data_IF_428189611953
#
_entry.id   IF_428189611953
#
_cell.length_a   1.000
_cell.length_b   1.000
_cell.length_c   1.000
_cell.angle_alpha   90.00
_cell.angle_beta   90.00
_cell.angle_gamma   90.00
#
_symmetry.space_group_name_H-M   'P 1'
#
loop_
_entity.id
_entity.type
_entity.pdbx_description
1 polymer ?
#
# COMPACT_ATOMS: atom_id res chain seq x y z
N UNK A 1 -88.77 10.11 17.43
CA UNK A 1 -87.81 10.73 16.92
C UNK A 1 -86.76 10.16 17.49
N UNK A 2 -86.13 9.20 15.89
CA UNK A 2 -84.85 8.84 16.04
C UNK A 2 -84.64 8.88 14.82
N UNK A 3 -83.07 9.57 14.60
CA UNK A 3 -82.58 10.20 14.00
C UNK A 3 -81.27 8.77 13.36
N UNK A 4 -81.59 8.40 12.35
CA UNK A 4 -80.56 7.41 11.39
C UNK A 4 -79.36 8.06 11.13
N UNK A 5 -78.81 8.08 11.94
CA UNK A 5 -77.00 8.32 11.10
C UNK A 5 -76.67 7.10 10.99
N UNK A 6 -76.46 7.17 9.24
CA UNK A 6 -75.74 6.26 8.36
C UNK A 6 -74.09 6.31 8.70
N UNK A 7 -73.70 5.43 8.65
CA UNK A 7 -71.98 5.76 8.91
C UNK A 7 -71.82 5.27 7.35
N UNK A 8 -70.87 6.15 6.33
CA UNK A 8 -70.75 5.61 5.31
C UNK A 8 -69.67 4.91 5.73
N UNK A 9 -69.35 3.67 5.16
CA UNK A 9 -67.69 3.04 5.25
C UNK A 9 -67.19 3.43 4.04
N UNK A 10 -65.86 4.09 4.19
CA UNK A 10 -64.99 4.22 3.32
C UNK A 10 -64.07 3.09 3.34
N UNK A 11 -64.41 2.29 2.02
CA UNK A 11 -63.44 1.35 1.47
C UNK A 11 -61.86 2.19 1.32
N UNK A 12 -61.10 1.99 1.75
CA UNK A 12 -59.56 2.58 2.13
C UNK A 12 -58.95 1.20 1.17
N UNK A 13 -59.11 1.45 -0.22
CA UNK A 13 -58.10 0.38 -1.21
C UNK A 13 -56.36 1.14 -0.88
N UNK A 14 -56.13 0.10 -0.17
CA UNK A 14 -54.47 0.11 0.03
C UNK A 14 -54.34 -0.37 -1.21
N UNK A 15 -53.66 0.46 -2.14
CA UNK A 15 -52.99 -0.05 -3.39
C UNK A 15 -51.71 -0.83 -2.85
N UNK A 16 -51.27 -1.64 -2.93
CA UNK A 16 -49.78 -2.47 -2.86
C UNK A 16 -49.15 -1.76 -4.32
N UNK A 17 -48.47 -0.92 -3.69
CA UNK A 17 -47.01 -0.46 -4.59
C UNK A 17 -45.69 -1.37 -4.40
N UNK A 18 -46.00 -2.67 -5.90
CA UNK A 18 -44.54 -3.26 -5.95
C UNK A 18 -43.43 -2.13 -5.97
N UNK A 19 -42.76 -1.60 -4.75
CA UNK A 19 -41.34 -0.94 -4.78
C UNK A 19 -40.44 -2.28 -5.43
N UNK A 20 -40.21 -1.66 -6.64
CA UNK A 20 -39.02 -2.71 -7.29
C UNK A 20 -37.57 -2.07 -6.48
N UNK A 21 -37.41 -3.07 -5.39
CA UNK A 21 -36.41 -2.71 -4.89
C UNK A 21 -35.22 -3.24 -6.08
N UNK A 22 -34.66 -1.68 -6.58
CA UNK A 22 -33.39 -1.47 -6.97
C UNK A 22 -32.16 -2.44 -6.35
N UNK A 23 -31.66 -3.38 -6.58
CA UNK A 23 -30.46 -4.07 -5.92
C UNK A 23 -29.89 -3.65 -7.11
N UNK A 24 -29.38 -2.25 -6.51
CA UNK A 24 -28.17 -1.68 -6.77
C UNK A 24 -26.73 -2.73 -6.61
N UNK A 25 -25.74 -3.53 -7.68
CA UNK A 25 -24.97 -4.24 -7.76
C UNK A 25 -23.99 -3.39 -6.92
N UNK A 26 -23.80 -4.46 -5.66
CA UNK A 26 -22.48 -4.10 -5.01
C UNK A 26 -21.72 -3.97 -5.49
N UNK A 27 -21.28 -2.94 -5.97
CA UNK A 27 -20.09 -2.57 -6.40
C UNK A 27 -18.86 -3.51 -5.19
N UNK A 28 -18.46 -4.41 -5.43
CA UNK A 28 -17.20 -5.02 -5.08
C UNK A 28 -16.17 -4.28 -5.01
N UNK A 29 -15.93 -2.91 -4.01
CA UNK A 29 -14.99 -2.17 -3.51
C UNK A 29 -13.82 -2.91 -3.33
N UNK A 30 -13.35 -4.58 -3.54
CA UNK A 30 -12.17 -5.53 -3.43
C UNK A 30 -11.54 -5.70 -4.65
N UNK A 31 -12.08 -5.41 -6.12
CA UNK A 31 -11.40 -4.93 -7.47
C UNK A 31 -10.72 -3.94 -7.37
N UNK A 32 -11.05 -2.86 -7.45
CA UNK A 32 -10.12 -1.63 -6.53
C UNK A 32 -9.32 -0.83 -6.18
N UNK A 33 -8.62 -2.14 -5.46
CA UNK A 33 -7.76 -2.32 -4.09
C UNK A 33 -6.65 -2.90 -4.07
N UNK A 34 -6.30 -3.87 -5.13
CA UNK A 34 -5.73 -5.16 -5.27
C UNK A 34 -4.22 -4.21 -5.37
N UNK A 35 -3.29 -4.58 -4.04
CA UNK A 35 -2.15 -3.88 -3.91
C UNK A 35 -1.10 -4.58 -5.25
N UNK A 36 -1.08 -3.48 -5.93
CA UNK A 36 0.35 -4.01 -7.72
C UNK A 36 1.42 -3.95 -7.03
N UNK A 37 2.20 -4.80 -7.45
CA UNK A 37 3.22 -5.02 -6.56
C UNK A 37 4.43 -3.83 -6.77
N UNK A 38 3.88 -2.57 -7.27
CA UNK A 38 4.97 -1.58 -7.03
C UNK A 38 4.40 -0.55 -6.11
N UNK A 39 3.40 -0.78 -5.73
CA UNK A 39 2.77 -0.36 -4.38
C UNK A 39 3.17 -1.50 -3.38
N UNK A 40 2.90 -2.79 -3.09
CA UNK A 40 3.73 -3.59 -2.47
C UNK A 40 5.53 -3.26 -1.91
N UNK A 41 5.97 -3.13 -2.88
CA UNK A 41 7.14 -2.69 -2.49
C UNK A 41 7.67 -1.15 -2.44
N UNK A 42 6.74 -0.51 -2.43
CA UNK A 42 7.16 1.04 -1.84
C UNK A 42 6.51 1.50 -0.57
N UNK A 43 5.26 0.17 -0.17
CA UNK A 43 5.26 0.18 1.49
C UNK A 43 6.46 -0.53 1.95
N UNK A 44 6.67 -1.76 1.50
CA UNK A 44 8.08 -2.78 2.31
C UNK A 44 9.09 -1.95 2.69
N UNK A 45 9.22 -0.62 1.65
CA UNK A 45 10.54 0.12 1.74
C UNK A 45 10.58 1.36 2.60
N UNK A 46 9.12 1.81 2.64
CA UNK A 46 9.11 2.78 3.58
C UNK A 46 8.89 1.95 4.98
N UNK A 47 8.42 0.86 5.25
CA UNK A 47 8.22 -0.25 6.32
C UNK A 47 10.13 -0.09 6.72
N UNK A 48 10.84 -0.08 6.29
CA UNK A 48 12.10 -0.26 6.05
C UNK A 48 12.97 1.00 6.50
N UNK A 49 12.45 2.30 5.88
CA UNK A 49 13.22 3.32 6.48
C UNK A 49 12.63 3.34 8.37
N UNK A 50 11.28 3.34 8.31
CA UNK A 50 10.80 3.50 9.56
C UNK A 50 11.28 2.40 10.72
N UNK A 51 11.89 1.33 10.30
CA UNK A 51 12.81 0.40 11.47
C UNK A 51 13.81 0.79 11.30
N UNK A 52 14.87 1.23 10.22
CA UNK A 52 16.25 1.61 10.29
C UNK A 52 16.25 2.92 11.43
N UNK A 53 14.96 3.96 10.95
CA UNK A 53 15.18 5.13 12.44
C UNK A 53 15.49 4.59 13.59
N UNK A 54 14.12 3.28 14.01
CA UNK A 54 14.33 3.32 15.32
C UNK A 54 15.26 2.47 15.71
N UNK A 55 15.91 1.66 14.98
CA UNK A 55 17.44 1.01 14.96
C UNK A 55 18.30 1.88 15.50
N UNK A 56 18.90 3.16 14.73
CA UNK A 56 19.71 3.97 14.75
C UNK A 56 19.76 4.71 15.99
N UNK A 57 18.22 4.81 16.46
CA UNK A 57 18.29 5.54 17.71
C UNK A 57 18.36 4.74 18.88
N UNK A 58 19.33 3.67 18.48
CA UNK A 58 19.67 2.75 19.45
C UNK A 58 20.62 2.17 19.49
N UNK A 59 21.48 2.36 18.63
CA UNK A 59 23.07 1.73 17.94
C UNK A 59 23.74 2.99 16.98
N UNK A 60 25.25 2.82 17.27
CA UNK A 60 25.64 3.96 16.15
C UNK A 60 25.79 4.00 14.82
N UNK A 61 25.41 3.07 13.67
CA UNK A 61 24.94 2.56 12.85
C UNK A 61 23.47 2.43 12.55
N UNK A 62 23.46 2.86 11.16
CA UNK A 62 22.18 1.88 10.50
C UNK A 62 22.17 0.24 10.08
N UNK A 63 21.68 -0.35 10.60
CA UNK A 63 21.39 -2.38 10.68
C UNK A 63 21.62 -2.57 9.08
N UNK A 64 22.71 -3.35 8.90
CA UNK A 64 23.25 -3.72 7.48
C UNK A 64 22.31 -4.61 6.91
N UNK A 65 21.40 -5.44 7.75
CA UNK A 65 20.42 -6.63 6.86
C UNK A 65 19.33 -6.17 7.60
N UNK A 66 18.53 -7.00 6.70
CA UNK A 66 16.97 -7.13 7.45
C UNK A 66 16.04 -7.50 8.69
N UNK A 67 17.11 -8.62 8.72
CA UNK A 67 17.34 -9.50 10.02
C UNK A 67 17.52 -9.01 11.41
N UNK A 68 18.36 -7.83 10.88
CA UNK A 68 18.75 -7.28 12.40
C UNK A 68 17.24 -6.77 12.46
N UNK A 69 16.78 -5.96 11.83
CA UNK A 69 15.92 -4.99 11.79
C UNK A 69 14.28 -5.92 12.61
N UNK A 70 14.37 -6.97 12.24
CA UNK A 70 13.68 -7.99 12.72
C UNK A 70 12.03 -7.65 11.75
N UNK A 71 12.62 -6.98 10.44
CA UNK A 71 11.17 -7.27 9.27
C UNK A 71 11.16 -8.75 8.68
N UNK A 72 9.95 -8.72 7.99
CA UNK A 72 9.87 -9.85 7.66
C UNK A 72 8.37 -9.18 6.11
N UNK A 73 9.27 -8.80 5.34
CA UNK A 73 8.53 -9.28 4.11
C UNK A 73 7.59 -9.66 3.91
N UNK A 74 6.68 -9.80 2.85
CA UNK A 74 5.84 -10.43 2.21
C UNK A 74 6.61 -11.64 1.32
N UNK A 75 5.85 -12.76 1.54
CA UNK A 75 6.06 -14.26 0.50
C UNK A 75 6.70 -14.34 -0.80
N UNK A 76 5.82 -12.85 -1.35
CA UNK A 76 7.05 -12.60 -3.06
C UNK A 76 7.67 -11.19 -3.13
N UNK A 77 7.83 -10.98 -1.69
CA UNK A 77 8.64 -10.00 -1.62
C UNK A 77 10.17 -10.20 -0.91
N UNK A 78 11.01 -9.88 -1.54
CA UNK A 78 12.69 -9.93 -1.41
C UNK A 78 13.23 -8.27 -0.78
N UNK A 79 13.48 -8.23 0.26
CA UNK A 79 14.06 -6.38 0.50
C UNK A 79 15.89 -6.95 0.80
N UNK A 80 16.29 -6.29 0.32
CA UNK A 80 17.90 -6.06 0.60
C UNK A 80 18.77 -4.51 1.22
N UNK A 81 19.39 -5.18 2.13
CA UNK A 81 19.90 -3.52 2.62
C UNK A 81 21.31 -3.54 1.31
N UNK A 82 21.51 -2.93 0.31
CA UNK A 82 22.70 -2.78 -0.43
C UNK A 82 24.03 -2.67 0.31
N UNK A 83 23.95 -1.42 1.41
CA UNK A 83 24.64 -0.69 2.15
C UNK A 83 24.34 -0.21 3.51
N UNK A 84 25.05 0.02 4.09
CA UNK A 84 24.85 0.87 5.57
C UNK A 84 26.10 1.38 6.28
N UNK A 85 25.91 2.30 6.68
CA UNK A 85 27.15 3.21 7.91
C UNK A 85 26.14 4.12 8.67
N UNK A 86 27.35 4.84 9.62
CA UNK A 86 26.82 5.58 10.55
C UNK A 86 25.99 6.75 10.00
N UNK A 87 26.79 7.24 9.03
CA UNK A 87 25.65 7.98 7.63
C UNK A 87 24.58 8.16 7.05
N UNK A 88 24.06 6.95 6.42
CA UNK A 88 23.15 6.18 6.18
C UNK A 88 23.49 5.31 5.33
N UNK A 89 22.33 4.96 4.56
CA UNK A 89 22.12 3.60 3.95
C UNK A 89 21.35 3.32 2.62
N UNK A 90 21.71 2.25 1.69
CA UNK A 90 20.40 1.83 0.37
C UNK A 90 19.51 0.74 0.67
N UNK A 91 18.84 0.81 0.14
CA UNK A 91 18.13 -0.65 -0.17
C UNK A 91 17.53 -0.81 -1.41
N UNK A 92 17.42 -2.08 -1.68
CA UNK A 92 15.98 -2.54 -2.80
C UNK A 92 15.48 -3.57 -2.52
N UNK A 93 14.41 -3.68 -3.33
CA UNK A 93 13.06 -4.53 -2.53
C UNK A 93 12.69 -5.02 -4.55
N UNK A 94 12.59 -6.45 -4.35
CA UNK A 94 11.89 -7.04 -5.39
C UNK A 94 10.67 -8.13 -5.57
N UNK A 95 9.97 -7.74 -6.47
CA UNK A 95 8.82 -9.10 -6.06
C UNK A 95 8.67 -10.07 -7.44
N UNK A 96 8.38 -11.13 -6.95
CA UNK A 96 7.80 -12.31 -7.64
C UNK A 96 7.41 -12.53 -8.93
N UNK A 97 6.71 -11.07 -8.80
CA UNK A 97 5.60 -11.14 -10.16
C UNK A 97 5.92 -10.69 -11.18
N UNK A 98 7.21 -9.72 -10.87
CA UNK A 98 8.00 -8.95 -11.90
C UNK A 98 9.50 -9.41 -11.50
N UNK A 99 9.86 -9.84 -12.32
CA UNK A 99 11.26 -10.74 -12.19
C UNK A 99 11.99 -9.10 -13.06
N UNK A 100 13.33 -8.86 -12.54
CA UNK A 100 13.74 -7.96 -13.58
C UNK A 100 13.80 -6.48 -13.20
N UNK A 101 12.95 -6.22 -12.26
CA UNK A 101 12.13 -4.61 -12.40
C UNK A 101 12.36 -3.89 -10.54
N UNK A 102 13.11 -3.60 -10.04
CA UNK A 102 12.79 -3.17 -8.49
C UNK A 102 12.53 -1.67 -8.18
N UNK A 103 11.93 -1.99 -6.38
CA UNK A 103 12.06 -0.15 -6.25
C UNK A 103 13.12 0.04 -5.57
N UNK A 104 14.05 1.32 -5.56
CA UNK A 104 14.97 1.11 -4.82
C UNK A 104 15.26 2.40 -3.24
N UNK A 105 15.21 2.89 -2.50
CA UNK A 105 14.86 3.92 -1.29
C UNK A 105 16.95 3.93 -1.27
N UNK A 106 16.93 5.25 -0.66
CA UNK A 106 18.04 5.58 0.62
C UNK A 106 17.51 6.61 1.61
N UNK A 107 18.91 6.78 2.45
CA UNK A 107 18.55 7.63 3.88
C UNK A 107 20.03 8.14 3.53
N UNK A 108 20.45 9.19 4.06
CA UNK A 108 21.45 10.21 4.16
C UNK A 108 21.88 10.35 3.40
N UNK A 109 23.60 10.89 3.68
CA UNK A 109 24.50 11.81 2.91
C UNK A 109 24.97 10.63 1.95
N UNK A 110 24.89 10.14 0.71
CA UNK A 110 25.52 9.25 0.36
C UNK A 110 26.42 9.87 -1.17
N UNK A 111 27.38 9.46 -1.26
CA UNK A 111 28.26 9.57 -2.92
C UNK A 111 27.07 9.13 -3.65
N UNK A 112 27.11 10.32 -5.19
CA UNK A 112 26.66 10.08 -6.65
C UNK A 112 26.64 8.30 -6.79
N UNK A 113 27.72 7.77 -7.10
CA UNK A 113 27.78 6.14 -7.06
C UNK A 113 27.62 5.33 -6.13
N UNK A 114 26.81 5.78 -5.17
CA UNK A 114 26.68 5.26 -4.26
C UNK A 114 24.61 5.09 -4.48
N UNK A 115 24.12 5.94 -4.97
CA UNK A 115 22.87 6.06 -4.93
C UNK A 115 22.37 5.13 -5.80
N UNK A 116 21.30 4.15 -4.93
CA UNK A 116 20.86 3.09 -5.42
C UNK A 116 20.18 3.42 -7.06
N UNK A 117 20.47 2.52 -7.87
CA UNK A 117 19.29 2.22 -9.26
C UNK A 117 18.46 1.02 -9.42
N UNK A 118 17.19 1.69 -9.81
CA UNK A 118 16.39 0.27 -10.31
C UNK A 118 17.26 -0.77 -11.17
N UNK A 119 16.69 -2.07 -11.44
CA UNK A 119 16.99 -3.06 -12.14
C UNK A 119 16.69 -2.93 -13.37
N UNK A 120 15.33 -2.63 -13.81
CA UNK A 120 15.01 -2.58 -15.15
C UNK A 120 15.04 -1.34 -15.55
N UNK A 121 14.56 -0.20 -15.16
CA UNK A 121 15.00 1.62 -16.26
C UNK A 121 16.54 1.88 -15.97
N UNK A 122 17.25 1.58 -14.81
CA UNK A 122 17.94 1.67 -14.42
C UNK A 122 17.89 3.23 -13.65
N UNK A 123 16.88 3.68 -13.14
CA UNK A 123 16.50 5.07 -12.75
C UNK A 123 17.60 5.28 -11.64
N UNK A 124 17.66 5.94 -11.27
CA UNK A 124 18.72 6.46 -10.01
C UNK A 124 17.61 7.28 -8.93
N UNK A 125 17.60 6.88 -7.71
CA UNK A 125 17.31 7.31 -6.49
C UNK A 125 17.70 9.22 -6.56
N UNK A 126 16.65 9.81 -6.47
CA UNK A 126 17.27 11.41 -6.09
C UNK A 126 16.78 11.83 -5.29
N UNK A 127 15.22 11.57 -4.30
CA UNK A 127 15.04 11.29 -3.08
C UNK A 127 15.24 10.80 -1.81
N UNK A 128 15.68 11.80 -0.99
CA UNK A 128 16.12 10.91 0.13
C UNK A 128 14.49 10.42 0.79
N UNK A 129 14.52 9.14 1.31
CA UNK A 129 12.97 8.34 1.88
C UNK A 129 12.43 7.99 1.14
N UNK A 130 12.38 8.42 -0.13
CA UNK A 130 11.54 8.19 -1.23
C UNK A 130 11.64 6.98 -2.32
N UNK A 131 10.55 5.98 -1.76
CA UNK A 131 10.76 5.00 -2.95
C UNK A 131 10.84 5.06 -4.33
N UNK A 132 11.91 5.09 -5.30
CA UNK A 132 11.85 4.91 -6.55
C UNK A 132 11.59 3.56 -7.45
N UNK A 133 10.63 3.74 -7.94
CA UNK A 133 10.56 2.09 -8.60
C UNK A 133 10.35 1.93 -10.19
N UNK A 134 10.95 1.03 -10.90
CA UNK A 134 10.95 0.55 -12.18
C UNK A 134 9.33 0.58 -12.76
N UNK A 135 8.69 0.63 -13.59
CA UNK A 135 7.76 0.31 -14.21
C UNK A 135 7.39 -0.87 -14.45
N UNK A 136 6.38 -1.17 -13.50
CA UNK A 136 6.16 -2.67 -13.28
C UNK A 136 4.32 -2.62 -13.61
N UNK A 137 4.36 -2.44 -15.02
CA UNK A 137 3.10 -2.40 -15.82
C UNK A 137 3.12 -3.99 -16.28
#
# INVERSE_FOLDING_TARGET
>A
MLGARQIAAHVFLLGLGLGAASTAPAQTVGEAWQATPASILKSSLRSLVSAQDKYRATHPAFASTVEALQLKPGADVKVQILGASPGGWRAKGTHRARPGRSCVVFVGVLAGSELPKTDGDGEMAGEERVPLCDRME
#
